data_IF_379920892269
#
_entry.id   IF_379920892269
#
_cell.length_a   1.000
_cell.length_b   1.000
_cell.length_c   1.000
_cell.angle_alpha   90.00
_cell.angle_beta   90.00
_cell.angle_gamma   90.00
#
_symmetry.space_group_name_H-M   'P 1'
#
loop_
_entity.id
_entity.type
_entity.pdbx_description
1 polymer ?
#
# COMPACT_ATOMS: atom_id res chain seq x y z
N UNK A 1 10.11 1.06 2.10
CA UNK A 1 8.96 2.30 2.32
C UNK A 1 9.53 3.69 2.50
N UNK A 2 9.37 4.60 2.14
CA UNK A 2 9.29 5.88 2.12
C UNK A 2 8.72 6.59 2.65
N UNK A 3 9.28 7.59 3.94
CA UNK A 3 7.74 8.55 4.70
C UNK A 3 8.23 9.79 3.87
N UNK A 4 6.25 10.29 4.04
CA UNK A 4 6.58 11.36 3.45
C UNK A 4 5.22 12.34 3.15
N UNK A 5 5.05 13.15 3.70
CA UNK A 5 3.99 13.79 3.83
C UNK A 5 3.10 14.72 2.34
N UNK A 6 4.22 14.31 1.55
CA UNK A 6 3.57 15.09 0.37
C UNK A 6 2.42 14.28 -0.74
N UNK A 7 0.96 14.78 -0.52
CA UNK A 7 -0.01 14.08 -1.40
C UNK A 7 0.49 14.10 -2.55
N UNK A 8 0.84 15.04 -3.49
CA UNK A 8 0.84 15.45 -4.66
C UNK A 8 2.08 14.02 -5.15
N UNK A 9 3.49 14.06 -4.33
CA UNK A 9 4.18 13.32 -4.77
C UNK A 9 3.10 11.63 -5.09
N UNK A 10 2.50 11.02 -3.42
CA UNK A 10 1.65 9.86 -3.58
C UNK A 10 0.47 10.00 -5.13
N UNK A 11 0.13 10.93 -5.36
CA UNK A 11 -0.81 10.75 -5.93
C UNK A 11 -0.05 10.70 -7.37
N UNK A 12 1.50 11.45 -8.18
CA UNK A 12 1.68 11.14 -8.64
C UNK A 12 2.30 9.41 -9.24
N UNK A 13 2.50 8.81 -7.73
CA UNK A 13 3.03 8.12 -7.99
C UNK A 13 1.74 6.60 -8.28
N UNK A 14 0.42 6.88 -7.30
CA UNK A 14 -0.34 6.47 -7.80
C UNK A 14 -1.08 6.11 -9.67
N UNK A 15 -0.50 7.18 -10.46
CA UNK A 15 -1.22 7.72 -11.78
C UNK A 15 0.10 6.87 -12.40
N UNK A 16 1.55 7.05 -12.08
CA UNK A 16 2.60 6.35 -13.16
C UNK A 16 2.66 4.56 -12.60
N UNK A 17 2.26 4.54 -11.53
CA UNK A 17 3.18 3.21 -11.81
C UNK A 17 2.32 2.13 -11.61
N UNK A 18 2.42 0.97 -12.06
CA UNK A 18 1.39 -0.05 -11.96
C UNK A 18 0.37 -0.56 -10.53
N UNK A 19 1.46 -0.62 -9.37
CA UNK A 19 0.97 -0.76 -7.93
C UNK A 19 1.59 -0.13 -7.04
N UNK A 20 0.77 0.43 -6.13
CA UNK A 20 1.60 1.35 -5.50
C UNK A 20 0.83 0.90 -3.69
N UNK A 21 1.48 1.08 -2.89
CA UNK A 21 1.29 0.72 -1.36
C UNK A 21 1.28 1.88 -0.39
N UNK A 22 0.27 2.10 0.42
CA UNK A 22 0.28 2.85 0.68
C UNK A 22 -0.15 2.36 2.89
N UNK A 23 0.91 2.92 3.59
CA UNK A 23 0.34 2.71 5.28
C UNK A 23 0.58 4.01 5.69
N UNK A 24 -0.55 4.05 6.52
CA UNK A 24 -1.33 5.42 6.93
C UNK A 24 -1.24 4.87 8.36
N UNK A 25 -0.60 5.93 9.55
CA UNK A 25 -0.29 5.85 10.71
C UNK A 25 -0.89 6.87 11.19
N UNK A 26 -0.97 6.86 12.82
CA UNK A 26 -1.19 8.28 13.69
C UNK A 26 0.18 8.05 15.31
N UNK A 27 0.61 9.46 15.33
CA UNK A 27 1.47 9.38 16.95
C UNK A 27 0.20 8.77 17.68
N UNK A 28 1.53 8.04 18.73
CA UNK A 28 0.32 7.49 19.52
C UNK A 28 -0.25 6.35 19.48
N UNK A 29 0.17 5.39 18.02
CA UNK A 29 -0.72 4.46 17.97
C UNK A 29 -0.30 2.90 18.52
N UNK A 30 -0.13 2.35 19.55
CA UNK A 30 0.66 1.05 20.19
C UNK A 30 0.19 -0.09 18.73
N UNK A 31 -0.67 -0.32 18.14
CA UNK A 31 -1.38 -1.01 17.24
C UNK A 31 -0.50 -0.62 15.88
N UNK A 32 -0.16 0.53 15.34
CA UNK A 32 0.83 0.79 14.45
C UNK A 32 1.69 0.57 14.60
N UNK A 33 2.77 0.68 15.97
CA UNK A 33 3.81 0.24 16.27
C UNK A 33 4.20 -1.28 16.07
N UNK A 34 3.31 -1.98 16.18
CA UNK A 34 3.67 -3.39 15.85
C UNK A 34 3.17 -3.99 14.56
N UNK A 35 2.53 -3.25 13.90
CA UNK A 35 1.86 -3.48 12.53
C UNK A 35 3.16 -3.28 11.78
N UNK A 36 3.80 -1.95 12.04
CA UNK A 36 4.92 -1.20 10.74
C UNK A 36 6.05 -2.81 10.60
N UNK A 37 6.75 -2.69 11.64
CA UNK A 37 8.10 -3.88 11.79
C UNK A 37 7.43 -4.67 10.69
N UNK A 38 6.07 -5.52 10.76
CA UNK A 38 5.76 -6.81 10.22
C UNK A 38 5.82 -6.46 8.93
N UNK A 39 5.00 -5.51 8.47
CA UNK A 39 4.87 -4.70 7.06
C UNK A 39 5.96 -4.62 6.32
N UNK A 40 6.97 -3.36 7.09
CA UNK A 40 8.32 -3.49 6.04
C UNK A 40 8.62 -5.02 5.99
N UNK A 41 8.63 -5.86 6.78
CA UNK A 41 9.44 -7.33 6.55
C UNK A 41 8.47 -7.63 4.85
N UNK A 42 7.24 -7.91 5.10
CA UNK A 42 6.41 -8.62 4.49
C UNK A 42 6.90 -7.89 2.62
N UNK A 43 7.32 -6.29 2.80
CA UNK A 43 7.56 -5.32 1.25
C UNK A 43 8.64 -5.70 1.42
N UNK A 44 9.79 -5.81 1.89
CA UNK A 44 11.20 -6.08 1.50
C UNK A 44 11.22 -7.78 0.78
N UNK A 45 10.20 -8.13 0.55
CA UNK A 45 10.04 -9.65 -0.76
C UNK A 45 9.41 -8.64 -2.14
N UNK A 46 8.91 -7.64 -2.36
CA UNK A 46 8.36 -7.02 -3.65
C UNK A 46 8.87 -5.51 -3.89
N UNK A 47 9.11 -5.57 -4.74
CA UNK A 47 9.66 -4.14 -5.57
C UNK A 47 8.49 -2.73 -5.86
N UNK A 48 7.55 -2.81 -4.85
CA UNK A 48 6.74 -2.31 -4.87
C UNK A 48 6.85 -0.60 -4.55
N UNK A 49 6.41 0.36 -5.49
CA UNK A 49 6.44 2.18 -4.38
C UNK A 49 5.63 1.71 -3.20
N UNK A 50 6.47 2.13 -2.23
CA UNK A 50 5.46 2.18 -0.90
C UNK A 50 5.74 3.36 0.36
N UNK A 51 4.38 4.09 0.42
CA UNK A 51 4.58 4.98 0.97
C UNK A 51 4.62 5.12 2.59
N UNK A 52 5.01 5.78 3.53
CA UNK A 52 4.19 5.79 4.87
C UNK A 52 3.81 7.40 5.29
N UNK A 53 3.06 7.57 5.50
CA UNK A 53 2.05 8.89 5.93
C UNK A 53 1.51 8.97 7.73
N UNK A 54 2.07 9.87 8.33
CA UNK A 54 1.34 10.04 9.65
C UNK A 54 -0.17 11.09 9.23
N UNK A 55 -1.26 10.36 9.12
CA UNK A 55 -2.23 11.22 8.84
C UNK A 55 -2.90 12.54 9.71
N UNK A 56 -1.90 12.67 11.40
CA UNK A 56 -2.32 13.88 12.11
C UNK A 56 -1.37 14.74 11.59
N UNK A 57 -0.03 14.59 10.97
CA UNK A 57 0.63 15.85 10.56
C UNK A 57 0.41 15.68 8.99
N UNK A 58 -0.73 15.22 7.65
CA UNK A 58 -1.25 15.56 6.51
C UNK A 58 -2.39 15.28 6.91
N UNK A 59 -3.72 16.30 7.04
CA UNK A 59 -4.96 16.41 7.25
C UNK A 59 -5.33 15.80 5.69
N UNK A 60 -4.44 16.58 4.43
CA UNK A 60 -5.17 16.41 3.62
C UNK A 60 -4.98 14.80 2.90
N UNK A 61 -4.15 14.06 3.60
CA UNK A 61 -3.83 12.96 3.26
C UNK A 61 -4.80 12.18 3.65
N UNK A 62 -5.72 12.40 5.20
CA UNK A 62 -6.50 11.93 5.76
C UNK A 62 -7.78 11.89 4.79
N UNK A 63 -8.17 13.23 4.51
CA UNK A 63 -9.15 13.56 3.71
C UNK A 63 -9.08 12.99 2.33
N UNK A 64 -8.10 12.81 1.40
CA UNK A 64 -8.42 12.35 0.44
C UNK A 64 -8.03 10.87 0.31
N UNK A 65 -7.73 10.14 0.96
CA UNK A 65 -7.81 8.23 1.07
C UNK A 65 -9.21 8.24 2.23
N UNK A 66 -9.70 8.93 2.66
CA UNK A 66 -10.87 8.83 3.97
C UNK A 66 -10.70 7.65 4.96
N UNK A 67 -9.61 8.25 5.21
CA UNK A 67 -8.58 7.56 6.84
C UNK A 67 -9.42 8.26 8.36
N UNK A 68 -10.34 7.40 8.71
CA UNK A 68 -11.02 7.51 9.77
C UNK A 68 -10.30 6.89 11.06
N UNK A 69 -9.22 6.02 10.78
CA UNK A 69 -8.96 5.46 11.67
C UNK A 69 -7.35 4.46 11.18
N UNK A 70 -6.57 4.51 12.13
CA UNK A 70 -5.04 4.10 11.88
C UNK A 70 -4.42 2.70 12.67
N UNK A 71 -3.98 1.92 12.74
CA UNK A 71 -3.02 1.84 11.18
C UNK A 71 -4.26 1.43 9.99
N UNK A 72 -4.20 1.93 8.82
CA UNK A 72 -4.44 1.43 7.77
C UNK A 72 -3.26 0.89 6.59
N UNK A 73 -3.50 -0.19 5.64
CA UNK A 73 -2.86 -0.32 4.17
C UNK A 73 -3.73 -0.12 3.30
N UNK A 74 -3.53 0.71 2.77
CA UNK A 74 -4.10 0.75 1.06
C UNK A 74 -3.24 0.34 0.17
N UNK A 75 -3.98 -0.93 -0.70
CA UNK A 75 -2.81 -1.08 -2.13
C UNK A 75 -3.81 -0.72 -3.57
N UNK A 76 -3.29 0.01 -3.97
CA UNK A 76 -3.60 0.78 -5.84
C UNK A 76 -3.08 0.10 -6.54
N UNK A 77 -3.66 -1.04 -7.91
CA UNK A 77 -2.85 -1.81 -8.80
C UNK A 77 -4.06 -0.65 -9.82
N UNK A 78 -2.94 -0.40 -11.11
CA UNK A 78 -3.64 0.53 -11.98
C UNK A 78 -4.48 1.62 -11.76
N UNK A 79 -4.22 2.15 -10.79
CA UNK A 79 -4.45 3.66 -10.16
C UNK A 79 -6.39 3.13 -9.77
N UNK A 80 -6.34 1.74 -9.32
CA UNK A 80 -7.93 1.23 -9.07
C UNK A 80 -7.80 1.13 -6.98
N UNK A 81 -8.00 1.12 -6.24
CA UNK A 81 -8.28 0.72 -5.09
C UNK A 81 -8.48 -0.90 -4.97
N UNK A 82 -7.53 -2.27 -4.72
CA UNK A 82 -7.91 -3.33 -5.20
C UNK A 82 -7.72 -3.89 -3.53
N UNK A 83 -7.23 -3.10 -2.85
CA UNK A 83 -7.40 -3.94 -1.01
C UNK A 83 -7.10 -2.64 0.24
N UNK A 84 -7.88 -2.28 1.08
CA UNK A 84 -8.02 -1.26 2.34
C UNK A 84 -8.03 -2.43 3.26
N UNK A 85 -7.74 -2.72 4.31
CA UNK A 85 -7.04 -3.23 5.76
C UNK A 85 -7.31 -2.06 6.76
N UNK A 86 -7.98 -1.95 7.64
CA UNK A 86 -8.03 -0.14 8.79
C UNK A 86 -7.92 -1.25 9.95
N UNK A 87 -7.03 -1.12 10.87
CA UNK A 87 -7.23 -1.47 12.33
C UNK A 87 -6.82 -3.21 12.56
N UNK A 88 -7.57 -3.87 11.59
CA UNK A 88 -6.99 -5.32 11.73
C UNK A 88 -6.34 -5.40 10.79
N UNK A 89 -5.03 -6.12 10.69
CA UNK A 89 -4.04 -6.16 9.60
C UNK A 89 -4.06 -7.82 9.20
N UNK A 90 -4.48 -8.18 8.35
CA UNK A 90 -4.17 -9.90 7.82
C UNK A 90 -3.23 -9.99 7.16
N UNK A 91 -2.22 -10.18 7.54
CA UNK A 91 -1.08 -10.43 6.52
C UNK A 91 -1.13 -11.63 5.60
N UNK A 92 -1.51 -12.15 5.84
CA UNK A 92 -1.91 -13.83 5.20
C UNK A 92 -2.52 -13.37 4.02
N UNK A 93 -3.42 -12.56 3.94
CA UNK A 93 -4.14 -11.87 3.00
C UNK A 93 -3.54 -10.66 1.85
N UNK A 94 -2.88 -9.99 2.67
CA UNK A 94 -2.22 -8.91 2.18
C UNK A 94 -0.85 -9.84 1.23
N UNK A 95 -0.22 -10.95 1.81
CA UNK A 95 0.67 -11.51 1.23
C UNK A 95 0.28 -12.34 -0.25
N UNK A 96 -0.80 -12.82 -0.07
CA UNK A 96 -1.20 -13.50 -1.40
C UNK A 96 -1.79 -12.41 -2.36
N UNK A 97 -1.94 -11.40 -1.55
CA UNK A 97 -2.34 -10.62 -3.22
C UNK A 97 -1.25 -9.57 -3.89
N UNK A 98 -0.45 -9.36 -2.85
CA UNK A 98 1.01 -9.05 -3.21
C UNK A 98 1.55 -10.31 -4.10
N UNK A 99 1.54 -11.22 -3.89
CA UNK A 99 2.20 -12.42 -4.94
C UNK A 99 1.35 -12.77 -6.02
N UNK A 100 0.09 -12.67 -6.07
CA UNK A 100 -0.44 -12.08 -7.20
C UNK A 100 -0.25 -11.24 -8.17
N UNK A 101 -0.02 -9.99 -7.57
CA UNK A 101 0.60 -8.33 -8.04
C UNK A 101 1.63 -9.01 -8.84
N UNK A 102 2.53 -9.39 -7.89
CA UNK A 102 3.95 -9.74 -8.42
C UNK A 102 3.94 -10.80 -9.27
N UNK A 103 3.12 -11.81 -9.76
CA UNK A 103 3.19 -12.67 -10.45
C UNK A 103 2.20 -11.94 -11.89
N UNK A 104 1.27 -10.96 -11.86
CA UNK A 104 0.69 -10.58 -13.06
C UNK A 104 1.18 -10.18 -13.94
N UNK A 105 2.86 -9.47 -13.65
CA UNK A 105 3.34 -9.27 -14.51
C UNK A 105 3.66 -10.41 -15.81
N UNK A 106 3.64 -11.38 -15.53
CA UNK A 106 3.66 -12.53 -15.89
C UNK A 106 2.68 -13.17 -17.23
N UNK A 107 1.85 -12.96 -16.65
CA UNK A 107 0.31 -13.29 -16.58
C UNK A 107 0.08 -12.17 -18.37
N UNK A 108 0.82 -11.32 -18.50
CA UNK A 108 0.31 -10.68 -19.72
C UNK A 108 1.01 -11.83 -20.78
N UNK A 109 1.39 -12.76 -20.56
CA UNK A 109 2.23 -13.76 -21.22
C UNK A 109 0.93 -14.86 -21.43
N UNK A 110 0.17 -14.48 -21.43
CA UNK A 110 -1.38 -15.79 -22.04
C UNK A 110 -1.02 -15.62 -23.43
N UNK A 111 -0.77 -14.47 -24.09
CA UNK A 111 -1.04 -14.24 -25.26
C UNK A 111 0.46 -15.05 -26.26
N UNK A 112 1.06 -15.94 -25.70
CA UNK A 112 2.33 -16.37 -25.56
C UNK A 112 2.06 -18.14 -25.51
N UNK A 113 1.05 -18.24 -25.17
CA UNK A 113 0.85 -19.57 -24.72
C UNK A 113 0.01 -20.04 -26.12
N UNK A 114 -0.20 -19.65 -27.12
CA UNK A 114 -1.03 -19.85 -28.20
C UNK A 114 -0.11 -19.59 -29.84
N UNK A 115 1.10 -19.21 -29.57
CA UNK A 115 1.64 -19.03 -30.47
C UNK A 115 2.62 -20.85 -30.77
#
# INVERSE_FOLDING_TARGET
MKKTTNLLEVQHALAQEETVILYLSMPNCSVCHAVLPRFEHLLSHYDFPSFHLDVAKTPEVASAFQILTAPAILIYHKNKEVARQARFIDFQSLENLLNQLSSIDETLSYDKLFD
#
